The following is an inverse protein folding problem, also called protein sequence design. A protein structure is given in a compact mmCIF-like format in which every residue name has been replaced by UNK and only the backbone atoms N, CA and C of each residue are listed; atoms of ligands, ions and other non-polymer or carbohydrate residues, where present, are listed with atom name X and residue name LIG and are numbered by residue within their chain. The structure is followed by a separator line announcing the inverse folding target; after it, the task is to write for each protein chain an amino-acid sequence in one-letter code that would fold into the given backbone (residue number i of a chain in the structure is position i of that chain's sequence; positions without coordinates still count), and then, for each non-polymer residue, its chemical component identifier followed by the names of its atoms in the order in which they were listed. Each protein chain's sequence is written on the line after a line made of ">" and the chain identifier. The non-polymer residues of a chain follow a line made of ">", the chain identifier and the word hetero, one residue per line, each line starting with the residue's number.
data_IF_477414573591
#
_entry.id   IF_477414573591
#
_cell.length_a   1.000
_cell.length_b   1.000
_cell.length_c   1.000
_cell.angle_alpha   90.00
_cell.angle_beta   90.00
_cell.angle_gamma   90.00
#
_symmetry.space_group_name_H-M   'P 1'
#
loop_
_entity.id
_entity.type
_entity.pdbx_description
1 polymer ?
#
# COMPACT_ATOMS: atom_id res chain seq x y z
N UNK A 1 16.02 0.34 5.68
CA UNK A 1 14.89 -1.03 5.65
C UNK A 1 13.31 -0.13 6.17
N UNK A 2 12.56 -0.89 5.13
CA UNK A 2 10.84 -0.16 5.15
C UNK A 2 11.01 -0.18 6.73
N UNK A 3 9.98 0.51 6.62
CA UNK A 3 9.51 1.03 8.73
C UNK A 3 8.16 0.70 8.55
N UNK A 4 7.43 -0.20 9.60
CA UNK A 4 6.31 -0.60 9.59
C UNK A 4 5.62 0.83 10.59
N UNK A 5 4.59 1.41 9.50
CA UNK A 5 4.29 2.31 10.56
C UNK A 5 3.39 2.33 11.31
N UNK A 6 2.21 1.93 11.13
CA UNK A 6 0.77 1.09 12.02
C UNK A 6 0.17 0.72 11.26
N UNK A 7 -1.28 0.28 11.32
CA UNK A 7 -2.18 -0.42 11.20
C UNK A 7 -3.60 0.85 11.19
N UNK A 8 -4.48 1.20 9.89
CA UNK A 8 -5.83 1.35 9.71
C UNK A 8 -6.77 0.19 10.20
N UNK A 9 -7.10 0.46 11.57
CA UNK A 9 -8.45 -0.49 12.50
C UNK A 9 -9.99 -0.18 12.08
N UNK A 10 -10.47 -0.90 11.70
CA UNK A 10 -11.99 -0.53 11.11
C UNK A 10 -12.73 -1.11 11.85
N UNK A 11 -14.01 -0.67 12.72
CA UNK A 11 -14.86 -1.60 13.36
C UNK A 11 -16.19 -2.40 12.45
N UNK A 12 -16.09 -3.13 12.24
CA UNK A 12 -17.19 -4.21 11.51
C UNK A 12 -18.42 -3.89 12.03
N UNK A 13 -18.82 -3.55 13.20
CA UNK A 13 -19.72 -3.46 13.71
C UNK A 13 -20.74 -1.79 13.44
N UNK A 14 -19.32 -1.02 13.29
CA UNK A 14 -19.93 0.07 13.37
C UNK A 14 -20.33 0.72 11.65
N UNK A 15 -19.46 -0.14 11.05
CA UNK A 15 -19.56 -0.40 9.37
C UNK A 15 -20.70 -1.35 9.26
N UNK A 16 -21.42 -2.19 9.81
CA UNK A 16 -22.33 -2.95 9.24
C UNK A 16 -23.82 -2.34 10.12
N UNK A 17 -23.53 -1.79 11.34
CA UNK A 17 -24.56 -0.60 11.93
C UNK A 17 -24.87 0.60 10.74
N UNK A 18 -23.71 1.23 10.66
CA UNK A 18 -24.34 2.56 9.42
C UNK A 18 -24.60 2.24 7.94
N UNK A 19 -24.18 1.06 7.38
CA UNK A 19 -24.33 0.65 6.19
C UNK A 19 -25.94 -0.31 5.81
N UNK A 20 -26.30 -0.94 6.96
CA UNK A 20 -27.27 -1.42 7.37
C UNK A 20 -27.02 -3.03 6.39
N UNK A 21 -25.61 -3.73 6.64
CA UNK A 21 -25.32 -5.04 6.03
C UNK A 21 -24.77 -5.60 7.19
N UNK A 22 -25.12 -6.88 6.71
CA UNK A 22 -24.37 -7.95 7.79
C UNK A 22 -22.97 -8.14 7.86
N UNK A 23 -22.08 -8.31 8.70
CA UNK A 23 -20.93 -7.81 9.32
C UNK A 23 -20.04 -8.72 8.33
N UNK A 24 -20.55 -9.98 7.72
CA UNK A 24 -19.70 -10.45 6.41
C UNK A 24 -19.83 -10.06 5.36
N UNK A 25 -20.93 -9.52 4.71
CA UNK A 25 -20.72 -8.95 3.79
C UNK A 25 -19.80 -7.49 3.80
N UNK A 26 -19.64 -6.92 4.83
CA UNK A 26 -18.58 -5.89 5.23
C UNK A 26 -17.43 -6.51 5.01
N UNK A 27 -16.91 -7.99 5.65
CA UNK A 27 -15.33 -8.18 5.81
C UNK A 27 -15.56 -8.71 4.27
N UNK A 28 -16.69 -9.18 3.26
CA UNK A 28 -15.98 -9.60 2.20
C UNK A 28 -15.76 -8.49 1.15
N UNK A 29 -16.84 -7.40 1.01
CA UNK A 29 -16.48 -5.86 0.16
C UNK A 29 -15.15 -5.39 0.47
N UNK A 30 -14.88 -5.18 2.03
CA UNK A 30 -13.85 -4.64 1.98
C UNK A 30 -12.06 -5.12 2.18
N UNK A 31 -12.26 -6.66 1.81
CA UNK A 31 -11.31 -6.87 1.37
C UNK A 31 -10.97 -7.13 -0.52
N UNK A 32 -11.57 -5.86 -1.22
CA UNK A 32 -11.55 -6.33 -2.18
C UNK A 32 -10.73 -4.67 -2.10
N UNK A 33 -9.26 -4.87 -2.98
CA UNK A 33 -8.53 -3.77 -3.39
C UNK A 33 -9.37 -2.54 -3.98
N UNK A 34 -10.76 -3.07 -5.14
CA UNK A 34 -10.88 -1.59 -5.97
C UNK A 34 -11.79 -1.07 -5.36
N UNK A 35 -12.42 -1.96 -4.04
CA UNK A 35 -13.27 -0.94 -3.07
C UNK A 35 -13.09 -0.43 -2.20
N UNK A 36 -11.67 -1.06 -0.89
CA UNK A 36 -11.39 -0.35 0.28
C UNK A 36 -10.13 0.53 -0.16
N UNK A 37 -9.48 0.39 -1.45
CA UNK A 37 -8.16 1.54 -1.36
C UNK A 37 -8.15 2.85 -1.32
N UNK A 38 -9.63 3.26 -1.41
CA UNK A 38 -9.61 4.54 -2.21
C UNK A 38 -9.79 5.34 -0.24
N UNK A 39 -10.57 3.93 0.65
CA UNK A 39 -10.60 4.66 2.21
C UNK A 39 -9.30 4.69 2.31
N UNK A 40 -8.68 3.71 2.06
CA UNK A 40 -7.23 3.27 2.96
C UNK A 40 -6.27 4.49 2.87
N UNK A 41 -6.77 5.15 1.51
CA UNK A 41 -5.74 6.41 1.12
C UNK A 41 -5.76 7.36 1.52
N UNK A 42 -7.33 8.21 1.82
CA UNK A 42 -7.54 9.28 2.30
C UNK A 42 -7.68 9.00 3.85
N UNK A 43 -7.32 8.05 4.32
CA UNK A 43 -7.52 7.88 5.91
C UNK A 43 -5.70 8.14 6.39
N UNK A 44 -4.89 7.27 5.39
CA UNK A 44 -3.65 7.45 5.59
C UNK A 44 -3.12 8.52 5.13
N UNK A 45 -3.71 9.27 4.19
CA UNK A 45 -3.52 10.93 4.20
C UNK A 45 -3.36 11.89 5.34
N UNK A 46 -4.93 11.72 6.12
CA UNK A 46 -5.32 12.38 7.39
C UNK A 46 -4.83 11.86 8.68
N UNK A 47 -4.59 10.70 8.96
CA UNK A 47 -3.98 9.76 10.21
C UNK A 47 -2.75 10.08 10.18
N UNK A 48 -1.66 9.48 8.75
CA UNK A 48 -0.56 9.07 9.15
C UNK A 48 0.53 10.07 8.13
N UNK A 49 -0.07 10.52 7.43
CA UNK A 49 0.81 11.71 6.85
C UNK A 49 0.34 13.25 7.27
N UNK A 50 -0.48 13.46 7.79
CA UNK A 50 -0.79 15.07 8.33
C UNK A 50 -1.42 15.64 7.23
N UNK A 51 -1.62 14.82 5.74
CA UNK A 51 -1.12 15.49 4.32
C UNK A 51 -2.29 15.94 3.74
N UNK A 52 -2.37 16.00 2.50
CA UNK A 52 -3.88 16.00 1.64
C UNK A 52 -3.73 15.17 0.45
N UNK A 53 -4.98 15.04 -0.62
CA UNK A 53 -4.80 14.35 -1.75
C UNK A 53 -4.46 15.14 -2.36
N UNK A 54 -3.81 14.35 -3.51
CA UNK A 54 -3.55 15.03 -4.81
C UNK A 54 -5.06 15.60 -5.92
N UNK A 55 -4.91 16.91 -6.08
CA UNK A 55 -6.24 17.50 -6.55
C UNK A 55 -6.47 17.18 -7.60
N UNK A 56 -6.37 15.83 -8.39
CA UNK A 56 -7.01 15.36 -9.35
C UNK A 56 -6.93 13.99 -9.58
N UNK A 57 -7.55 13.17 -10.13
CA UNK A 57 -7.18 11.67 -10.69
C UNK A 57 -6.30 12.04 -11.84
N UNK A 58 -5.14 11.14 -11.79
CA UNK A 58 -4.10 11.29 -12.35
C UNK A 58 -3.22 12.37 -12.52
N UNK A 59 -2.80 12.64 -11.28
CA UNK A 59 -1.83 13.03 -10.26
C UNK A 59 -0.54 12.28 -10.79
N UNK A 60 0.62 12.85 -10.66
CA UNK A 60 1.71 12.03 -10.44
C UNK A 60 1.86 11.02 -9.06
N UNK A 61 1.42 11.66 -7.97
CA UNK A 61 1.48 11.03 -6.61
C UNK A 61 0.27 11.46 -6.25
N UNK A 62 -0.07 10.24 -5.24
CA UNK A 62 -1.62 10.79 -4.49
C UNK A 62 -1.79 11.24 -2.94
N UNK A 63 -0.89 11.32 -2.49
CA UNK A 63 -0.98 11.84 -1.22
C UNK A 63 0.81 13.46 -1.36
N UNK A 64 0.76 14.22 -0.74
CA UNK A 64 1.27 15.44 -0.39
C UNK A 64 1.28 15.46 1.57
N UNK A 65 2.35 15.21 2.22
CA UNK A 65 2.02 14.76 3.82
C UNK A 65 2.32 16.47 4.01
N UNK A 66 2.72 16.59 5.00
CA UNK A 66 2.74 17.93 5.76
C UNK A 66 3.96 18.78 5.46
N UNK A 67 4.91 17.74 5.18
CA UNK A 67 6.18 18.64 4.49
C UNK A 67 6.20 18.64 3.14
N UNK A 68 5.24 18.28 2.42
CA UNK A 68 5.03 19.19 0.91
C UNK A 68 6.00 17.76 0.12
N UNK A 69 6.01 16.87 0.60
CA UNK A 69 6.63 15.23 0.20
C UNK A 69 5.64 14.31 -0.42
N UNK A 70 5.93 14.11 -1.68
CA UNK A 70 5.01 13.54 -2.38
C UNK A 70 5.05 11.72 -2.10
N UNK A 71 3.43 11.10 -1.74
CA UNK A 71 3.75 9.41 -1.84
C UNK A 71 2.72 9.26 -2.24
N UNK A 72 3.22 7.41 -3.00
CA UNK A 72 2.10 6.55 -3.36
C UNK A 72 1.03 5.73 -2.96
N UNK A 73 -0.02 5.43 -2.96
CA UNK A 73 -0.27 4.75 -1.99
C UNK A 73 -0.94 3.87 -2.87
N UNK A 74 -0.39 2.40 -2.52
CA UNK A 74 -0.61 0.87 -2.82
C UNK A 74 -1.67 0.22 -2.01
N UNK A 75 -2.07 -1.07 -2.66
CA UNK A 75 -2.80 -2.11 -1.54
C UNK A 75 -2.26 -3.53 -2.00
N UNK A 76 -1.79 -3.71 -1.03
CA UNK A 76 -1.41 -5.52 -0.98
C UNK A 76 -2.89 -6.46 -1.19
N UNK A 77 -3.08 -6.85 -2.11
CA UNK A 77 -4.14 -7.39 -2.36
C UNK A 77 -3.70 -9.15 -2.72
N UNK A 78 -4.72 -10.12 -2.55
CA UNK A 78 -4.00 -11.79 -2.93
C UNK A 78 -3.26 -11.29 -4.68
N UNK A 79 -3.83 -10.82 -5.28
CA UNK A 79 -2.38 -10.50 -6.50
C UNK A 79 -1.61 -10.05 -6.61
N UNK A 80 -0.95 -9.46 -5.12
CA UNK A 80 0.01 -8.92 -5.26
C UNK A 80 0.05 -7.35 -4.89
N UNK A 81 0.81 -6.49 -5.56
CA UNK A 81 1.35 -4.94 -5.27
C UNK A 81 2.13 -4.88 -6.46
N UNK A 82 1.90 -3.68 -7.23
CA UNK A 82 2.41 -3.56 -8.61
C UNK A 82 3.36 -1.51 -7.77
N UNK A 83 4.64 -1.16 -8.47
CA UNK A 83 5.35 -0.34 -7.76
C UNK A 83 5.26 0.68 -9.05
N UNK A 84 4.95 0.06 -10.39
CA UNK A 84 4.70 0.92 -11.48
C UNK A 84 3.51 1.89 -11.40
N UNK A 85 3.73 2.86 -12.38
CA UNK A 85 2.01 3.40 -11.95
C UNK A 85 1.32 3.03 -13.03
N UNK A 86 0.17 3.05 -12.59
CA UNK A 86 -1.69 2.46 -12.72
C UNK A 86 -1.55 2.46 -14.31
N UNK A 87 -0.95 2.87 -14.81
CA UNK A 87 -1.30 3.56 -16.37
C UNK A 87 -0.82 2.50 -17.43
N UNK A 88 0.64 1.64 -16.75
CA UNK A 88 1.20 1.00 -16.84
C UNK A 88 1.22 -0.51 -16.87
N UNK A 89 -0.15 -0.67 -16.06
CA UNK A 89 -0.93 -2.05 -15.59
C UNK A 89 -2.10 -1.79 -16.66
N UNK A 90 -2.45 -3.37 -16.50
CA UNK A 90 -3.84 -3.76 -17.36
C UNK A 90 -3.55 -4.04 -19.31
N UNK A 91 -5.16 -4.79 -19.65
CA UNK A 91 -4.60 -5.36 -20.97
C UNK A 91 -4.14 -3.79 -22.37
N UNK A 92 -3.54 -4.48 -22.55
CA UNK A 92 -2.65 -4.02 -24.07
C UNK A 92 -2.03 -2.82 -23.52
N UNK A 93 -1.27 -2.65 -22.05
CA UNK A 93 -0.10 -1.67 -21.60
C UNK A 93 0.75 -2.61 -21.87
N UNK A 94 2.06 -2.04 -21.29
CA UNK A 94 3.18 -2.41 -21.77
C UNK A 94 4.42 -1.70 -20.35
N UNK A 95 5.32 -2.45 -19.53
CA UNK A 95 5.94 -1.63 -18.89
C UNK A 95 7.03 -0.74 -19.43
N UNK A 96 6.96 0.82 -19.01
CA UNK A 96 8.10 1.57 -19.07
C UNK A 96 9.04 1.88 -18.07
N UNK A 97 9.88 1.37 -17.88
CA UNK A 97 11.06 1.42 -18.07
C UNK A 97 11.76 3.21 -17.51
N UNK A 98 11.72 4.06 -18.18
CA UNK A 98 11.93 5.27 -18.27
C UNK A 98 10.89 6.28 -17.33
N UNK A 99 9.71 5.99 -17.28
CA UNK A 99 8.57 6.44 -16.73
C UNK A 99 8.42 5.89 -15.38
N UNK A 100 8.73 4.53 -14.95
CA UNK A 100 8.99 4.14 -13.73
C UNK A 100 10.35 4.68 -12.85
N UNK A 101 11.13 4.88 -13.64
CA UNK A 101 12.67 5.25 -12.57
C UNK A 101 11.96 6.88 -13.18
N UNK A 102 11.77 7.89 -13.62
CA UNK A 102 11.14 9.13 -13.56
C UNK A 102 9.98 9.27 -12.13
N UNK A 103 9.29 8.21 -12.36
CA UNK A 103 8.41 8.49 -10.92
C UNK A 103 8.91 7.88 -9.66
N UNK A 104 10.01 7.39 -9.48
CA UNK A 104 10.84 7.37 -8.45
C UNK A 104 11.63 8.33 -7.79
N UNK A 105 11.87 9.25 -8.83
CA UNK A 105 12.78 9.99 -8.86
C UNK A 105 11.86 11.70 -8.09
N UNK A 106 10.14 11.69 -8.41
CA UNK A 106 9.33 12.51 -7.81
C UNK A 106 8.93 12.29 -6.60
N UNK A 107 8.53 11.05 -6.40
CA UNK A 107 7.89 10.38 -4.98
C UNK A 107 9.49 10.42 -3.74
N UNK A 108 8.79 10.70 -2.62
CA UNK A 108 9.52 10.18 -1.21
C UNK A 108 9.68 8.47 -0.88
N UNK A 109 8.01 7.92 -1.50
CA UNK A 109 7.89 6.53 -1.73
C UNK A 109 6.82 6.54 -1.46
N UNK A 110 6.36 5.32 -0.89
CA UNK A 110 5.36 4.06 -1.24
C UNK A 110 4.49 3.77 0.29
N UNK A 111 3.15 4.16 0.40
CA UNK A 111 2.52 3.44 1.21
C UNK A 111 1.85 2.74 0.90
N UNK A 112 2.33 1.29 1.64
CA UNK A 112 1.54 0.17 0.73
C UNK A 112 0.32 -0.62 2.26
N UNK A 113 -0.10 -0.65 1.80
CA UNK A 113 -1.86 -1.03 2.53
C UNK A 113 -2.07 -2.51 2.12
N UNK A 114 -2.02 -3.12 3.53
CA UNK A 114 -2.55 -4.38 3.69
C UNK A 114 -3.97 -5.00 3.67
N UNK A 115 -4.04 -4.81 2.32
CA UNK A 115 -5.93 -4.76 2.01
C UNK A 115 -6.70 -6.23 2.59
N UNK A 116 -6.15 -7.31 2.26
CA UNK A 116 -6.24 -8.70 2.86
C UNK A 116 -6.18 -9.02 4.48
N UNK A 117 -5.52 -8.23 5.13
CA UNK A 117 -6.17 -8.20 6.65
C UNK A 117 -7.30 -7.18 7.22
N UNK A 118 -8.08 -7.07 6.36
CA UNK A 118 -9.15 -6.03 7.11
C UNK A 118 -9.95 -6.88 8.14
N UNK A 119 -10.29 -6.48 8.86
CA UNK A 119 -10.41 -5.19 9.00
C UNK A 119 -9.35 -4.35 9.56
N UNK A 120 -8.23 -5.36 10.68
CA UNK A 120 -7.07 -4.66 10.92
C UNK A 120 -5.84 -4.31 9.81
N UNK A 121 -5.72 -3.36 8.75
CA UNK A 121 -5.14 -3.63 7.77
C UNK A 121 -3.46 -2.76 8.24
N UNK A 122 -2.56 -3.29 8.09
CA UNK A 122 -1.39 -3.27 8.31
C UNK A 122 -0.84 -2.16 7.06
N UNK A 123 0.21 -1.27 7.40
CA UNK A 123 0.86 -0.07 6.69
C UNK A 123 2.31 0.10 6.43
N UNK A 124 2.91 0.10 5.43
CA UNK A 124 4.30 -0.38 5.19
C UNK A 124 4.60 1.14 4.75
N UNK A 125 5.94 1.92 5.16
CA UNK A 125 6.38 3.21 4.92
C UNK A 125 7.79 2.84 3.76
N UNK A 126 7.69 2.78 2.30
CA UNK A 126 8.87 2.37 1.70
C UNK A 126 9.43 3.67 0.75
N UNK A 127 10.82 4.05 1.17
CA UNK A 127 11.05 4.61 -0.02
C UNK A 127 11.59 4.93 -1.14
N UNK A 128 11.32 5.35 -2.09
CA UNK A 128 11.76 5.59 -2.96
C UNK A 128 13.14 4.61 -3.78
N UNK A 129 13.86 5.14 -3.02
CA UNK A 129 15.62 4.37 -3.10
C UNK A 129 15.17 2.91 -2.68
N UNK A 130 14.43 2.47 -1.71
CA UNK A 130 14.39 0.65 -1.26
C UNK A 130 13.59 0.20 -2.51
N UNK A 131 12.88 0.79 -3.09
CA UNK A 131 11.89 0.66 -4.42
C UNK A 131 12.88 0.04 -5.39
N UNK A 132 14.19 1.36 -6.05
CA UNK A 132 14.74 1.13 -7.26
C UNK A 132 16.06 0.27 -6.62
N UNK A 133 16.00 -0.05 -5.52
CA UNK A 133 17.51 -0.74 -5.33
C UNK A 133 16.98 -2.74 -5.32
N UNK A 134 15.71 -2.37 -4.95
CA UNK A 134 14.98 -3.62 -5.14
C UNK A 134 14.45 -4.19 -6.51
N UNK A 135 14.29 -3.19 -7.13
CA UNK A 135 14.34 -3.29 -8.91
C UNK A 135 15.69 -3.68 -9.58
N UNK A 136 16.49 -2.61 -9.12
CA UNK A 136 17.85 -2.80 -9.63
C UNK A 136 18.62 -4.13 -9.51
N UNK A 137 18.35 -5.02 -7.97
CA UNK A 137 18.69 -6.04 -7.82
C UNK A 137 17.63 -7.14 -8.14
N UNK A 138 17.25 -6.85 -9.42
CA UNK A 138 15.54 -7.47 -9.87
C UNK A 138 14.88 -8.32 -8.80
N UNK A 139 14.61 -8.16 -7.59
CA UNK A 139 13.76 -8.46 -6.56
C UNK A 139 12.66 -8.03 -7.01
N UNK A 140 12.00 -7.25 -7.96
CA UNK A 140 10.82 -6.79 -7.98
C UNK A 140 10.06 -7.43 -9.08
N UNK A 141 11.41 -8.14 -9.84
CA UNK A 141 10.76 -8.49 -11.11
C UNK A 141 10.51 -7.21 -12.43
N UNK A 142 10.52 -7.98 -13.68
CA UNK A 142 10.88 -6.94 -15.05
C UNK A 142 9.47 -5.62 -14.79
N UNK A 143 7.98 -6.64 -14.39
CA UNK A 143 6.69 -5.37 -14.50
C UNK A 143 6.35 -4.83 -13.11
N UNK A 144 7.48 -5.00 -12.37
CA UNK A 144 7.17 -4.68 -10.51
C UNK A 144 6.13 -5.43 -9.33
N UNK A 145 5.55 -6.03 -10.18
CA UNK A 145 4.72 -6.81 -9.75
C UNK A 145 5.40 -7.91 -8.78
N UNK A 146 4.52 -7.76 -7.53
CA UNK A 146 4.86 -8.63 -6.60
C UNK A 146 3.95 -9.67 -5.85
N UNK A 147 4.22 -10.87 -5.21
CA UNK A 147 3.27 -11.00 -4.82
C UNK A 147 3.45 -11.10 -2.97
N UNK A 148 2.22 -11.19 -2.46
CA UNK A 148 2.16 -10.87 -0.93
C UNK A 148 3.48 -11.78 -0.55
N UNK A 149 3.92 -12.49 -0.51
CA UNK A 149 4.88 -13.58 0.16
C UNK A 149 6.61 -12.96 -0.11
N UNK A 150 6.63 -12.19 -1.41
CA UNK A 150 8.12 -11.62 -2.06
C UNK A 150 7.54 -10.08 -1.55
N UNK A 151 6.57 -9.35 -1.32
CA UNK A 151 6.73 -8.29 -0.60
C UNK A 151 6.86 -8.60 0.72
N UNK A 152 6.56 -9.48 1.52
CA UNK A 152 7.40 -9.55 2.98
C UNK A 152 8.23 -9.98 3.17
N UNK A 153 9.18 -10.79 2.32
CA UNK A 153 10.64 -11.11 2.01
C UNK A 153 11.58 -9.58 2.13
N UNK A 154 11.25 -9.14 1.09
CA UNK A 154 11.73 -7.59 0.27
C UNK A 154 11.64 -6.56 1.23
N UNK A 155 10.26 -6.85 1.82
CA UNK A 155 10.19 -4.98 2.49
C UNK A 155 9.20 -5.40 4.07
N UNK A 156 8.78 -6.18 4.64
CA UNK A 156 8.60 -6.61 5.90
C UNK A 156 9.19 -7.99 7.11
N UNK A 157 10.66 -8.22 6.60
CA UNK A 157 11.02 -9.04 7.63
C UNK A 157 11.68 -7.76 8.84
N UNK A 158 10.63 -7.82 9.73
CA UNK A 158 10.88 -7.52 11.17
C UNK A 158 9.43 -7.41 11.77
N UNK A 159 9.11 -9.22 11.38
CA UNK A 159 7.86 -9.77 12.13
C UNK A 159 7.78 -11.14 13.02
N UNK A 160 9.06 -11.79 12.48
CA UNK A 160 8.76 -13.01 12.93
C UNK A 160 9.90 -13.28 14.62
N UNK A 161 10.42 -12.30 15.13
CA UNK A 161 11.21 -11.92 16.69
C UNK A 161 9.77 -11.62 17.44
N UNK A 162 9.03 -10.70 16.96
CA UNK A 162 8.19 -10.19 18.44
C UNK A 162 6.99 -11.10 18.80
N UNK A 163 7.00 -12.33 17.93
CA UNK A 163 5.59 -12.87 18.08
C UNK A 163 6.20 -14.10 18.97
N UNK A 164 7.32 -14.06 18.98
CA UNK A 164 7.96 -15.44 19.57
C UNK A 164 8.46 -14.55 21.12
N UNK A 165 8.60 -13.86 20.99
CA UNK A 165 9.14 -12.90 22.57
C UNK A 165 7.78 -13.03 23.46
N UNK A 166 6.60 -12.31 22.80
CA UNK A 166 5.39 -12.58 23.09
C UNK A 166 4.73 -13.37 23.97
N UNK A 167 5.06 -14.68 23.38
CA UNK A 167 4.55 -15.97 23.64
C UNK A 167 5.18 -16.92 25.18
N UNK A 168 6.77 -16.31 25.35
CA UNK A 168 7.63 -16.34 26.33
C UNK A 168 6.99 -15.74 27.47
N UNK A 169 6.95 -14.55 27.62
CA UNK A 169 6.46 -13.58 28.74
C UNK A 169 5.07 -13.85 29.53
#
# INVERSE_FOLDING_TARGET
>A
MPTYLEKLEFSVERLSEALHLPQEDILEYFRDGRRVSFVCERRVAYEYLQGTLAPSEGAAFDVLDSQGKKWEIRSLGKGGVYFCPSYMVGSGRSFNEEGFLRKLDEIEGYIVCGIMEFPSVPIWKIRADAVRSAWESGRLGKTTKISPEKFRRIFSMAFEQVQEEGRLG
#
